data_IF_479482311603
#
_entry.id   IF_479482311603
#
_cell.length_a   1.000
_cell.length_b   1.000
_cell.length_c   1.000
_cell.angle_alpha   90.00
_cell.angle_beta   90.00
_cell.angle_gamma   90.00
#
_symmetry.space_group_name_H-M   'P 1'
#
loop_
_entity.id
_entity.type
_entity.pdbx_description
1 polymer ?
#
# COMPACT_ATOMS: atom_id res chain seq x y z
N UNK A 1 0.90 11.04 10.11
CA UNK A 1 0.09 10.33 8.98
C UNK A 1 -0.83 10.76 8.07
N UNK A 2 -1.07 11.52 6.97
CA UNK A 2 -1.89 12.08 6.10
C UNK A 2 -2.98 11.51 6.17
N UNK A 3 -3.91 10.33 6.05
CA UNK A 3 -5.11 9.82 6.07
C UNK A 3 -5.67 10.49 6.90
N UNK A 4 -4.86 10.72 8.81
CA UNK A 4 -5.74 11.25 9.95
C UNK A 4 -6.15 12.44 9.46
N UNK A 5 -5.29 13.23 8.13
CA UNK A 5 -5.97 14.97 8.21
C UNK A 5 -7.05 14.98 7.32
N UNK A 6 -7.56 13.59 6.74
CA UNK A 6 -8.50 13.49 6.11
C UNK A 6 -9.93 13.21 7.08
N UNK A 7 -11.07 14.31 6.17
CA UNK A 7 -12.22 14.46 7.23
C UNK A 7 -13.18 14.79 6.28
N UNK A 8 -14.12 13.83 6.59
CA UNK A 8 -15.44 13.11 6.30
C UNK A 8 -15.75 13.13 4.50
N UNK A 9 -14.71 12.46 4.03
CA UNK A 9 -14.40 12.53 2.73
C UNK A 9 -15.11 11.22 2.15
N UNK A 10 -15.99 11.26 1.43
CA UNK A 10 -16.75 10.13 0.64
C UNK A 10 -16.01 9.92 -0.77
N UNK A 11 -15.41 8.55 -1.01
CA UNK A 11 -15.09 8.45 -2.15
C UNK A 11 -15.41 7.39 -3.27
N UNK A 12 -15.44 7.23 -4.63
CA UNK A 12 -15.98 6.16 -5.66
C UNK A 12 -14.79 4.91 -4.77
N UNK A 13 -12.88 4.89 -4.51
CA UNK A 13 -12.73 3.79 -4.10
C UNK A 13 -11.16 4.35 -3.32
N UNK A 14 -10.73 3.65 -2.72
CA UNK A 14 -9.62 3.88 -2.17
C UNK A 14 -8.78 2.68 -2.87
N UNK A 15 -7.01 2.87 -3.01
CA UNK A 15 -6.41 2.15 -3.41
C UNK A 15 -5.59 1.48 -2.23
N UNK A 16 -5.07 0.58 -1.64
CA UNK A 16 -4.12 -0.11 -0.44
C UNK A 16 -3.25 -1.13 -0.81
N UNK A 17 -2.22 -0.98 0.17
CA UNK A 17 -0.70 -1.70 -0.29
C UNK A 17 0.37 -1.42 0.36
N UNK A 18 1.15 -1.37 -0.76
CA UNK A 18 2.62 -1.42 -0.20
C UNK A 18 3.45 -0.24 -1.28
N UNK A 19 4.71 -0.07 -1.31
CA UNK A 19 5.36 1.00 -2.04
C UNK A 19 4.67 0.35 -3.47
N UNK A 20 4.41 -0.78 -4.05
CA UNK A 20 3.88 -1.33 -5.46
C UNK A 20 2.57 -0.62 -5.32
N UNK A 21 1.94 -0.29 -4.98
CA UNK A 21 0.72 0.63 -5.58
C UNK A 21 0.67 2.34 -5.32
N UNK A 22 1.54 2.45 -4.05
CA UNK A 22 2.37 3.64 -4.07
C UNK A 22 2.51 5.01 -5.63
N UNK A 23 2.90 3.70 -5.92
CA UNK A 23 4.55 3.92 -7.06
C UNK A 23 3.54 3.97 -8.47
N UNK A 24 2.53 3.21 -8.13
CA UNK A 24 2.50 2.31 -9.63
C UNK A 24 0.56 3.24 -10.28
N UNK A 25 -0.10 3.31 -9.26
CA UNK A 25 -1.73 3.88 -9.78
C UNK A 25 -1.55 5.51 -9.38
N UNK A 26 -1.69 6.29 -10.58
CA UNK A 26 -2.53 7.69 -10.12
C UNK A 26 -3.69 7.92 -10.32
N UNK A 27 -4.11 8.11 -9.16
CA UNK A 27 -5.77 8.62 -8.59
C UNK A 27 -6.20 9.63 -9.72
N UNK A 28 -5.63 11.01 -9.56
CA UNK A 28 -6.05 12.05 -10.71
C UNK A 28 -6.24 11.41 -12.22
N UNK A 29 -5.05 10.96 -12.60
CA UNK A 29 -5.70 10.27 -14.34
C UNK A 29 -7.02 9.49 -14.02
N UNK A 30 -7.22 8.44 -13.11
CA UNK A 30 -8.42 7.67 -13.09
C UNK A 30 -9.66 8.50 -13.24
N UNK A 31 -9.36 10.12 -11.95
CA UNK A 31 -11.01 10.67 -12.70
C UNK A 31 -11.00 11.70 -13.47
N UNK A 32 -9.31 11.64 -13.56
CA UNK A 32 -9.51 12.33 -15.65
C UNK A 32 -10.58 12.14 -16.50
N UNK A 33 -10.24 10.29 -16.57
CA UNK A 33 -10.24 9.59 -17.91
C UNK A 33 -12.14 8.78 -17.25
N UNK A 34 -12.38 9.40 -16.17
CA UNK A 34 -13.56 8.32 -15.68
C UNK A 34 -14.69 9.23 -14.96
N UNK A 35 -14.13 10.60 -14.17
CA UNK A 35 -15.20 11.38 -13.53
C UNK A 35 -15.03 10.36 -11.63
N UNK A 36 -14.30 9.08 -11.66
CA UNK A 36 -14.25 8.66 -10.21
C UNK A 36 -13.21 8.99 -9.56
N UNK A 37 -13.86 9.58 -8.25
CA UNK A 37 -12.71 10.33 -7.26
C UNK A 37 -12.05 9.36 -6.13
N UNK A 38 -10.79 9.15 -5.85
CA UNK A 38 -10.26 8.16 -5.11
C UNK A 38 -8.80 8.60 -4.31
N UNK A 39 -8.63 7.71 -3.97
CA UNK A 39 -7.04 8.01 -3.02
C UNK A 39 -6.28 6.63 -2.92
N UNK A 40 -4.56 7.16 -3.02
CA UNK A 40 -3.98 6.17 -3.12
C UNK A 40 -3.15 5.82 -1.90
N UNK A 41 -3.83 5.56 -0.77
CA UNK A 41 -3.35 4.83 0.61
C UNK A 41 -2.01 3.95 1.00
N UNK A 42 -1.72 3.56 -0.31
CA UNK A 42 -0.64 2.69 -0.37
C UNK A 42 0.92 3.18 0.76
N UNK A 43 1.22 2.38 1.17
CA UNK A 43 2.90 3.24 2.55
C UNK A 43 3.78 1.73 2.14
N UNK A 44 4.86 2.61 1.82
CA UNK A 44 6.01 2.24 1.45
C UNK A 44 6.60 1.16 2.93
N UNK A 45 6.92 -0.19 2.26
CA UNK A 45 6.98 -1.51 3.41
C UNK A 45 6.43 -1.98 4.07
N UNK A 46 4.77 -1.79 3.96
CA UNK A 46 3.77 -2.46 4.40
C UNK A 46 3.25 -3.68 4.14
N UNK A 47 2.46 -4.68 4.86
CA UNK A 47 2.06 -5.57 4.46
C UNK A 47 0.44 -5.57 5.00
N UNK A 48 -0.02 -6.58 5.16
CA UNK A 48 -1.65 -6.65 4.90
C UNK A 48 -1.85 -6.50 6.60
N UNK A 49 -0.89 -6.68 7.84
CA UNK A 49 -0.87 -5.85 8.92
C UNK A 49 -1.68 -4.46 9.20
N UNK A 50 -0.30 -3.84 8.66
CA UNK A 50 -0.11 -1.92 8.56
C UNK A 50 -1.36 -1.93 7.49
N UNK A 51 -1.65 -2.78 7.16
CA UNK A 51 -2.81 -2.06 5.62
C UNK A 51 -4.16 -1.95 6.56
N UNK A 52 -4.53 -3.23 6.86
CA UNK A 52 -5.68 -3.24 7.93
C UNK A 52 -5.70 -2.11 8.75
N UNK A 53 -4.66 -1.72 9.81
CA UNK A 53 -5.08 -0.83 10.40
C UNK A 53 -4.20 1.08 9.92
N UNK A 54 -4.52 1.07 8.70
CA UNK A 54 -4.62 1.74 8.19
C UNK A 54 -6.16 2.31 7.27
N UNK A 55 -7.02 1.40 7.42
CA UNK A 55 -8.02 1.08 6.40
C UNK A 55 -8.80 1.36 7.39
N UNK A 56 -8.96 0.74 8.72
CA UNK A 56 -9.68 1.36 10.06
C UNK A 56 -9.43 2.68 10.72
N UNK A 57 -8.08 3.51 10.26
CA UNK A 57 -8.26 4.20 10.63
C UNK A 57 -8.69 5.53 9.37
N UNK A 58 -8.75 5.26 8.83
CA UNK A 58 -9.54 6.01 7.43
C UNK A 58 -10.86 5.53 7.56
N UNK A 59 -11.54 4.48 8.05
CA UNK A 59 -12.57 4.44 8.07
C UNK A 59 -13.89 5.49 9.46
N UNK A 60 -12.92 5.34 10.66
CA UNK A 60 -13.33 6.64 11.60
C UNK A 60 -13.76 7.34 10.94
N UNK A 61 -13.22 8.22 10.37
CA UNK A 61 -14.21 9.59 9.40
C UNK A 61 -14.30 9.72 8.07
N UNK A 62 -13.98 8.39 7.41
CA UNK A 62 -14.12 8.59 5.79
C UNK A 62 -14.92 7.22 5.56
N UNK A 63 -15.38 7.36 3.97
CA UNK A 63 -16.16 6.16 3.39
C UNK A 63 -15.54 6.05 1.99
N UNK A 64 -15.50 4.74 1.33
CA UNK A 64 -15.70 4.57 -0.02
C UNK A 64 -16.41 3.30 -0.18
N UNK A 65 -16.79 3.25 -1.45
CA UNK A 65 -17.56 2.04 -1.92
C UNK A 65 -17.12 1.00 -2.62
N UNK A 66 -15.59 1.10 -2.74
CA UNK A 66 -14.43 0.09 -3.19
C UNK A 66 -13.22 0.08 -2.66
N UNK A 67 -12.64 -0.93 -2.40
CA UNK A 67 -11.19 -1.39 -2.30
C UNK A 67 -10.61 -1.86 -3.39
N UNK A 68 -9.38 -1.52 -3.45
CA UNK A 68 -8.44 -2.47 -4.63
C UNK A 68 -7.29 -2.52 -3.92
N UNK A 69 -6.74 -3.05 -3.18
CA UNK A 69 -6.05 -4.12 -2.38
C UNK A 69 -4.66 -4.74 -3.35
N UNK A 70 -3.72 -3.99 -3.49
CA UNK A 70 -2.57 -4.90 -4.07
C UNK A 70 -1.69 -5.68 -3.43
N UNK A 71 -1.71 -6.66 -3.62
CA UNK A 71 -0.89 -8.44 -3.12
C UNK A 71 -0.23 -8.36 -4.22
N UNK A 72 1.22 -9.06 -3.57
CA UNK A 72 2.31 -9.44 -3.76
C UNK A 72 2.98 -10.70 -2.84
N UNK A 73 4.09 -10.54 -2.97
CA UNK A 73 5.38 -11.47 -2.09
C UNK A 73 5.00 -11.42 -0.76
N UNK A 74 4.50 -10.33 -0.21
CA UNK A 74 4.14 -9.39 1.11
C UNK A 74 2.88 -10.13 2.08
N UNK A 75 1.99 -10.90 0.51
CA UNK A 75 1.33 -11.85 1.09
C UNK A 75 1.63 -13.28 2.26
N UNK A 76 2.82 -13.48 1.99
CA UNK A 76 3.12 -14.75 3.61
C UNK A 76 3.60 -13.73 4.56
N UNK A 77 3.51 -13.15 4.76
CA UNK A 77 3.76 -11.91 6.28
C UNK A 77 2.60 -12.01 7.21
N UNK A 78 3.08 -12.44 8.53
CA UNK A 78 1.85 -12.46 9.55
C UNK A 78 1.80 -11.02 10.28
N UNK A 79 3.12 -10.35 10.35
CA UNK A 79 3.44 -9.75 11.35
C UNK A 79 4.01 -8.70 10.71
N UNK A 80 4.09 -7.07 11.67
CA UNK A 80 4.14 -5.78 10.75
C UNK A 80 5.91 -6.19 10.45
N UNK A 81 5.42 -4.52 9.43
CA UNK A 81 7.26 -4.74 8.60
C UNK A 81 7.68 -4.13 9.62
N UNK A 82 9.36 -3.96 10.06
CA UNK A 82 10.29 -2.93 10.81
C UNK A 82 9.85 -1.91 10.53
N UNK A 83 9.76 -1.23 8.80
CA UNK A 83 9.88 -0.06 8.62
C UNK A 83 8.31 0.27 8.54
N UNK A 84 7.52 -0.54 7.96
CA UNK A 84 6.15 -0.13 7.71
C UNK A 84 5.47 0.51 9.21
N UNK A 85 5.78 -0.56 9.99
CA UNK A 85 5.24 -0.11 11.34
C UNK A 85 5.40 1.13 12.31
N UNK A 86 6.91 1.77 11.41
CA UNK A 86 7.78 3.00 11.90
C UNK A 86 6.64 4.11 12.03
N UNK A 87 5.64 4.38 11.00
CA UNK A 87 4.57 5.33 10.92
C UNK A 87 3.33 5.29 11.93
N UNK A 88 3.17 4.20 13.03
CA UNK A 88 2.56 4.07 13.93
C UNK A 88 2.75 4.44 15.49
N UNK A 89 4.51 4.42 15.61
CA UNK A 89 5.10 4.96 16.95
C UNK A 89 4.82 6.05 17.13
N UNK A 90 4.60 6.97 16.37
CA UNK A 90 4.05 8.67 17.33
C UNK A 90 2.78 7.94 17.88
N UNK A 91 1.72 7.43 17.81
CA UNK A 91 0.49 7.04 18.08
C UNK A 91 0.28 5.91 19.08
N UNK A 92 1.66 5.13 19.46
CA UNK A 92 1.64 4.04 20.45
C UNK A 92 0.70 4.73 21.85
N UNK A 93 0.45 6.01 22.13
CA UNK A 93 -0.26 6.15 23.16
C UNK A 93 -1.64 6.21 23.43
N UNK A 94 -1.58 6.03 21.70
CA UNK A 94 -3.53 5.68 21.51
C UNK A 94 -4.09 4.17 22.05
N UNK A 95 -5.24 3.92 22.44
CA UNK A 95 -5.62 2.81 23.18
C UNK A 95 -5.31 1.80 21.86
N UNK A 96 -6.50 2.01 20.66
CA UNK A 96 -6.56 1.34 19.98
C UNK A 96 -5.22 0.87 19.11
N UNK A 97 -4.39 2.08 18.53
CA UNK A 97 -2.93 1.69 17.83
C UNK A 97 -1.87 0.68 18.71
N UNK A 98 -2.49 0.91 20.31
CA UNK A 98 -1.29 -0.27 21.05
C UNK A 98 -1.86 -1.47 20.97
N UNK A 99 -3.32 -1.19 21.32
CA UNK A 99 -3.48 -2.59 21.43
C UNK A 99 -3.96 -3.78 19.91
N UNK A 100 -3.53 -3.29 18.97
CA UNK A 100 -3.69 -3.51 17.73
C UNK A 100 -2.22 -4.47 17.58
N UNK A 101 -1.06 -3.52 17.59
CA UNK A 101 0.25 -3.43 17.20
C UNK A 101 0.62 -4.72 18.75
N UNK A 102 0.26 -4.49 19.81
CA UNK A 102 0.49 -5.14 21.08
C UNK A 102 0.51 -7.03 20.80
N UNK A 103 -0.37 -7.03 19.74
CA UNK A 103 -0.85 -8.22 19.95
C UNK A 103 0.39 -9.41 18.95
N UNK A 104 1.51 -8.03 18.15
CA UNK A 104 2.42 -9.24 17.46
C UNK A 104 3.62 -8.87 18.17
N UNK A 105 4.08 -7.94 18.90
CA UNK A 105 4.98 -7.81 19.32
C UNK A 105 5.11 -7.11 20.62
N UNK A 106 5.36 -7.85 22.04
CA UNK A 106 5.19 -7.54 23.32
C UNK A 106 6.06 -6.03 23.76
N UNK A 107 7.14 -6.08 22.74
CA UNK A 107 7.71 -4.72 22.96
C UNK A 107 7.04 -3.14 22.75
N UNK A 108 5.88 -3.10 22.06
CA UNK A 108 5.31 -2.45 21.97
C UNK A 108 4.61 -1.54 23.59
N UNK A 109 4.38 -2.68 24.26
CA UNK A 109 4.63 -2.11 26.06
C UNK A 109 5.46 -1.28 26.22
N UNK A 110 6.98 -1.73 25.88
CA UNK A 110 8.01 -0.77 26.03
C UNK A 110 8.15 0.55 25.16
N UNK A 111 7.69 0.67 23.81
CA UNK A 111 7.40 1.92 23.08
C UNK A 111 6.52 2.88 23.58
N UNK A 112 5.53 2.20 24.09
CA UNK A 112 4.21 3.32 25.00
C UNK A 112 4.59 3.90 26.29
N UNK A 113 5.22 2.97 27.28
CA UNK A 113 5.75 3.53 28.94
C UNK A 113 6.83 4.04 29.20
N UNK A 114 7.68 3.74 28.50
CA UNK A 114 9.65 3.82 28.83
C UNK A 114 9.55 5.05 27.64
N UNK A 115 9.61 6.32 28.20
CA UNK A 115 9.98 7.76 27.45
C UNK A 115 10.76 7.36 26.34
N UNK A 116 11.01 8.33 24.84
CA UNK A 116 11.68 8.02 24.28
C UNK A 116 12.54 6.78 23.73
N UNK A 117 12.18 5.15 24.14
CA UNK A 117 12.37 4.32 23.72
C UNK A 117 11.97 3.95 22.42
N UNK A 118 10.68 3.93 21.66
CA UNK A 118 10.26 4.00 20.78
C UNK A 118 11.26 4.96 19.56
N UNK A 119 11.92 5.90 20.07
CA UNK A 119 12.61 6.22 18.96
C UNK A 119 14.22 5.80 18.93
N UNK A 120 14.93 4.99 19.81
CA UNK A 120 15.92 4.13 19.92
C UNK A 120 15.94 3.18 19.03
N UNK A 121 15.10 2.08 18.59
CA UNK A 121 14.99 1.62 17.50
C UNK A 121 15.10 1.88 16.11
N UNK A 122 14.24 3.33 16.34
CA UNK A 122 15.12 3.43 14.17
C UNK A 122 15.45 4.79 14.35
N UNK A 123 15.93 5.23 15.39
CA UNK A 123 17.46 6.65 15.47
C UNK A 123 18.00 6.42 13.94
N UNK A 124 18.67 5.22 13.37
CA UNK A 124 19.43 5.36 12.92
C UNK A 124 18.51 5.35 11.52
N UNK A 125 17.57 5.46 11.01
CA UNK A 125 16.09 5.58 10.00
C UNK A 125 15.95 6.59 9.87
N UNK A 126 15.48 7.47 11.10
CA UNK A 126 15.20 9.04 11.31
C UNK A 126 16.39 9.65 11.41
N UNK A 127 16.49 9.70 9.66
CA UNK A 127 17.83 10.60 10.24
C UNK A 127 17.45 12.72 10.38
N UNK A 128 18.50 12.92 10.92
CA UNK A 128 18.83 14.66 10.99
C UNK A 128 17.87 15.57 10.26
N UNK A 129 18.49 15.03 8.81
CA UNK A 129 17.80 15.67 7.79
C UNK A 129 16.71 15.70 7.60
N UNK A 130 15.82 14.17 7.24
CA UNK A 130 14.61 14.43 7.61
C UNK A 130 13.56 14.93 8.55
N UNK A 131 14.08 14.86 9.57
CA UNK A 131 13.29 15.87 11.28
C UNK A 131 13.79 17.12 10.32
N UNK A 132 14.85 17.99 10.01
CA UNK A 132 14.99 19.41 9.37
C UNK A 132 14.04 20.03 8.58
N UNK A 133 14.24 18.83 7.44
CA UNK A 133 13.28 18.49 5.96
C UNK A 133 11.52 19.09 6.84
N UNK A 134 11.24 18.33 7.42
CA UNK A 134 9.77 18.20 7.74
C UNK A 134 9.62 19.30 9.16
N UNK A 135 11.00 20.06 9.81
CA UNK A 135 10.24 21.49 10.37
C UNK A 135 10.17 22.44 9.61
N UNK A 136 11.04 22.06 8.11
CA UNK A 136 10.91 23.62 7.11
C UNK A 136 9.80 23.30 6.65
N UNK A 137 8.53 22.43 6.31
CA UNK A 137 7.39 21.91 5.49
C UNK A 137 8.29 21.41 4.34
N UNK A 138 9.53 20.78 4.24
CA UNK A 138 9.59 19.93 3.49
C UNK A 138 9.23 18.29 3.44
N UNK A 139 7.96 18.03 2.47
CA UNK A 139 7.60 16.70 2.39
C UNK A 139 6.91 16.52 1.32
N UNK A 140 6.60 15.65 0.58
CA UNK A 140 5.78 15.02 -0.43
C UNK A 140 4.04 15.44 0.12
N UNK A 141 3.69 16.05 -0.87
CA UNK A 141 2.36 16.56 -0.51
C UNK A 141 1.44 15.41 -1.45
N UNK A 142 1.02 14.59 -0.34
CA UNK A 142 -0.26 13.50 -0.64
C UNK A 142 -1.39 14.02 -1.10
N UNK A 143 -1.66 15.30 -0.52
CA UNK A 143 -3.12 15.65 -0.62
C UNK A 143 -3.43 16.44 -2.63
N UNK A 144 -2.02 16.63 -3.15
CA UNK A 144 -2.49 17.14 -3.92
C UNK A 144 -2.00 15.74 -5.85
N UNK A 145 -1.50 14.75 -4.89
CA UNK A 145 -1.43 13.84 -5.89
C UNK A 145 -2.09 12.42 -5.93
N UNK A 146 -2.87 13.06 -4.49
CA UNK A 146 -4.15 12.09 -4.06
C UNK A 146 -3.49 10.67 -3.17
N UNK A 147 -1.94 10.79 -3.31
CA UNK A 147 -1.12 9.61 -2.68
C UNK A 147 -0.46 8.95 -2.97
N UNK A 148 -0.76 9.08 -4.50
CA UNK A 148 0.37 8.49 -5.79
C UNK A 148 1.71 9.20 -5.28
N UNK A 149 3.11 8.57 -4.90
CA UNK A 149 4.42 8.89 -5.20
C UNK A 149 5.00 8.63 -6.33
N UNK A 150 5.15 9.73 -7.22
CA UNK A 150 6.47 9.73 -8.29
C UNK A 150 7.70 9.09 -8.24
N UNK A 151 8.27 8.37 -9.13
CA UNK A 151 9.35 7.27 -8.96
C UNK A 151 10.38 7.63 -10.63
N UNK A 152 11.17 8.45 -10.05
CA UNK A 152 12.11 8.31 -11.73
C UNK A 152 12.96 7.33 -11.29
N UNK A 153 13.48 7.22 -12.73
CA UNK A 153 14.92 6.65 -12.93
C UNK A 153 14.17 5.24 -14.10
N UNK A 154 15.15 4.60 -15.07
CA UNK A 154 15.21 3.38 -15.29
C UNK A 154 15.83 2.32 -14.98
N UNK A 155 15.41 1.23 -14.98
CA UNK A 155 16.10 -0.04 -14.75
C UNK A 155 17.23 0.17 -15.75
N UNK A 156 18.42 -0.13 -14.90
CA UNK A 156 19.82 -0.79 -16.06
C UNK A 156 19.93 -1.75 -16.12
N UNK A 157 19.61 -2.86 -15.03
CA UNK A 157 19.39 -4.18 -15.08
C UNK A 157 18.69 -5.20 -16.32
N UNK A 158 19.18 -5.84 -16.78
CA UNK A 158 18.37 -6.61 -17.91
C UNK A 158 17.56 -8.16 -17.05
N UNK A 159 18.48 -8.14 -16.22
CA UNK A 159 18.13 -9.94 -15.22
C UNK A 159 16.39 -10.33 -15.43
N UNK A 160 16.66 -11.42 -15.31
CA UNK A 160 15.31 -12.10 -14.16
C UNK A 160 14.75 -11.71 -12.68
N UNK A 161 13.65 -11.35 -12.43
CA UNK A 161 13.68 -11.14 -11.19
C UNK A 161 12.96 -13.04 -10.26
N UNK A 162 13.96 -13.00 -9.89
CA UNK A 162 13.22 -14.49 -9.21
C UNK A 162 13.28 -14.20 -7.74
N UNK A 163 11.75 -14.54 -7.25
CA UNK A 163 11.70 -14.71 -5.84
C UNK A 163 12.22 -15.22 -5.10
N UNK A 164 12.85 -14.72 -3.80
CA UNK A 164 13.31 -15.77 -3.08
C UNK A 164 12.87 -16.26 -1.70
N UNK A 165 11.05 -15.96 -2.13
CA UNK A 165 10.01 -16.38 -1.30
C UNK A 165 8.72 -16.87 -2.15
N UNK A 166 7.95 -17.73 -1.80
CA UNK A 166 7.41 -18.33 -2.30
C UNK A 166 6.06 -18.69 -1.98
N UNK A 167 4.37 -18.11 -2.13
CA UNK A 167 3.15 -18.46 -2.00
C UNK A 167 2.67 -20.19 -1.91
N UNK A 168 2.77 -20.38 -0.90
CA UNK A 168 2.47 -21.95 -0.60
C UNK A 168 1.35 -22.29 0.79
N UNK A 169 0.65 -21.29 0.82
CA UNK A 169 -0.35 -21.25 1.85
C UNK A 169 -1.25 -20.05 1.81
N UNK A 170 -2.56 -19.86 2.68
CA UNK A 170 -3.60 -19.13 2.28
C UNK A 170 -3.06 -18.33 3.75
N UNK A 171 -3.08 -16.94 3.45
CA UNK A 171 -3.07 -15.72 5.36
C UNK A 171 -4.30 -15.44 5.23
N UNK A 172 -4.50 -15.74 6.62
CA UNK A 172 -5.93 -15.81 6.87
C UNK A 172 -6.39 -14.33 7.45
N UNK A 173 -5.23 -13.44 7.68
CA UNK A 173 -5.15 -12.01 8.10
C UNK A 173 -6.29 -11.03 6.90
N UNK A 174 -5.85 -11.53 5.51
CA UNK A 174 -6.93 -11.23 4.22
C UNK A 174 -8.13 -11.23 4.71
N UNK A 175 -8.65 -12.54 5.02
CA UNK A 175 -10.30 -12.80 5.43
C UNK A 175 -10.56 -11.39 6.12
N UNK A 176 -9.84 -11.24 7.45
CA UNK A 176 -10.07 -10.15 8.10
C UNK A 176 -10.32 -8.56 7.33
N UNK A 177 -9.62 -8.31 6.88
CA UNK A 177 -10.16 -6.97 5.41
C UNK A 177 -11.04 -7.61 4.78
N UNK A 178 -11.48 -8.70 4.51
CA UNK A 178 -13.06 -8.85 3.43
C UNK A 178 -13.91 -8.38 4.72
N UNK A 179 -13.66 -9.04 5.50
CA UNK A 179 -14.99 -8.69 6.95
C UNK A 179 -15.06 -7.60 6.65
N UNK A 180 -14.32 -6.74 7.18
CA UNK A 180 -14.55 -5.73 7.46
C UNK A 180 -15.11 -4.69 6.29
N UNK A 181 -14.43 -5.11 4.90
CA UNK A 181 -14.91 -4.28 3.71
C UNK A 181 -16.49 -5.05 4.06
N UNK A 182 -16.62 -6.12 3.93
CA UNK A 182 -18.65 -6.61 4.13
C UNK A 182 -19.19 -6.11 5.59
N UNK A 183 -18.81 -5.22 6.28
CA UNK A 183 -19.32 -5.04 7.76
C UNK A 183 -19.36 -2.88 7.33
N UNK A 184 -19.20 -3.18 6.03
CA UNK A 184 -19.22 -1.77 5.84
C UNK A 184 -19.83 -1.45 4.43
N UNK A 185 -20.56 -2.33 3.47
CA UNK A 185 -20.88 -2.48 2.60
C UNK A 185 -19.85 -2.10 0.90
N UNK A 186 -18.53 -2.49 1.81
CA UNK A 186 -17.63 -1.96 0.31
C UNK A 186 -17.04 -3.59 -0.14
N UNK A 187 -17.22 -2.69 -1.61
CA UNK A 187 -16.54 -4.23 -2.42
C UNK A 187 -14.67 -4.03 -2.18
N UNK A 188 -14.66 -5.16 -2.34
CA UNK A 188 -13.29 -5.45 -2.43
C UNK A 188 -12.59 -6.40 -3.83
N UNK A 189 -11.46 -6.06 -4.36
CA UNK A 189 -10.60 -6.56 -5.52
C UNK A 189 -9.19 -6.77 -4.84
N UNK A 190 -8.32 -7.55 -5.21
CA UNK A 190 -7.46 -7.69 -5.33
C UNK A 190 -6.47 -7.87 -6.42
N UNK A 191 -5.15 -7.27 -6.06
CA UNK A 191 -4.54 -7.35 -7.81
C UNK A 191 -2.80 -7.40 -7.20
N UNK A 192 -1.90 -8.23 -7.82
CA UNK A 192 -0.60 -7.86 -7.84
C UNK A 192 -0.15 -6.63 -9.53
N UNK A 193 0.43 -5.68 -9.06
CA UNK A 193 0.84 -4.65 -9.90
C UNK A 193 2.64 -5.59 -10.65
N UNK A 194 2.54 -4.69 -12.06
CA UNK A 194 3.66 -5.21 -12.72
C UNK A 194 4.94 -5.57 -12.15
N UNK A 195 5.50 -6.32 -12.64
CA UNK A 195 7.16 -7.08 -12.49
C UNK A 195 7.62 -6.44 -13.12
N UNK A 196 8.90 -6.83 -13.32
CA UNK A 196 9.75 -6.66 -14.73
C UNK A 196 10.91 -8.21 -14.61
N UNK A 197 10.13 -8.82 -15.92
CA UNK A 197 10.52 -10.11 -16.00
C UNK A 197 10.49 -11.18 -14.78
N UNK A 198 9.07 -11.31 -13.56
CA UNK A 198 8.99 -11.86 -13.11
C UNK A 198 8.98 -13.37 -13.39
N UNK A 199 9.96 -14.12 -11.83
CA UNK A 199 9.35 -15.61 -12.33
C UNK A 199 8.44 -16.67 -11.66
N UNK A 200 8.06 -15.79 -11.39
CA UNK A 200 6.27 -16.46 -10.61
C UNK A 200 4.90 -16.32 -11.72
N UNK A 201 4.07 -16.73 -10.75
CA UNK A 201 2.33 -16.37 -11.94
C UNK A 201 1.34 -16.19 -10.76
N UNK A 202 2.15 -16.34 -9.52
CA UNK A 202 0.86 -15.86 -8.56
C UNK A 202 -0.25 -16.68 -8.34
N UNK A 203 -0.27 -17.65 -9.25
CA UNK A 203 -1.74 -19.04 -9.18
C UNK A 203 -2.47 -18.80 -7.98
N UNK A 204 -1.89 -19.30 -7.00
CA UNK A 204 -2.03 -19.44 -5.49
C UNK A 204 -3.02 -18.28 -5.23
N UNK A 205 -2.78 -16.89 -5.21
CA UNK A 205 -3.76 -16.04 -5.03
C UNK A 205 -4.75 -15.60 -5.38
N UNK A 206 -5.04 -16.49 -6.37
CA UNK A 206 -6.45 -16.54 -7.31
C UNK A 206 -7.52 -17.57 -6.61
N UNK A 207 -6.80 -18.58 -6.13
CA UNK A 207 -7.24 -19.38 -4.99
C UNK A 207 -8.24 -18.94 -3.83
N UNK A 208 -7.05 -18.05 -3.40
CA UNK A 208 -6.93 -17.20 -2.04
C UNK A 208 -8.00 -16.51 -1.92
N UNK A 209 -8.03 -15.50 -3.27
CA UNK A 209 -8.32 -13.67 -3.15
C UNK A 209 -9.64 -13.83 -3.88
N UNK A 210 -10.64 -13.27 -3.24
CA UNK A 210 -11.58 -13.27 -4.13
C UNK A 210 -11.47 -11.85 -5.27
N UNK A 211 -11.90 -11.72 -6.45
CA UNK A 211 -11.98 -10.88 -7.16
C UNK A 211 -10.43 -10.07 -7.51
N UNK A 212 -9.89 -11.61 -7.58
CA UNK A 212 -8.19 -11.05 -7.44
C UNK A 212 -7.65 -11.14 -9.03
N UNK A 213 -7.40 -10.07 -9.45
CA UNK A 213 -6.28 -10.16 -11.14
C UNK A 213 -4.74 -9.96 -11.25
N UNK A 214 -3.93 -10.52 -11.72
CA UNK A 214 -2.80 -10.45 -12.09
C UNK A 214 -2.44 -9.83 -12.77
N UNK A 215 -1.90 -8.78 -12.74
CA UNK A 215 -0.78 -7.65 -13.61
C UNK A 215 0.33 -7.70 -13.93
N UNK A 216 0.97 -8.94 -13.32
CA UNK A 216 2.69 -9.04 -12.75
C UNK A 216 2.89 -8.79 -14.35
N UNK A 217 2.65 -9.26 -15.05
CA UNK A 217 3.15 -9.48 -17.16
C UNK A 217 2.70 -8.87 -17.46
N UNK A 218 2.04 -7.71 -17.36
CA UNK A 218 1.33 -7.14 -18.09
C UNK A 218 2.31 -5.91 -18.81
N UNK A 219 3.13 -5.52 -18.00
CA UNK A 219 3.87 -4.75 -18.74
C UNK A 219 5.58 -5.18 -18.54
N UNK A 220 5.89 -5.60 -19.92
CA UNK A 220 7.31 -6.09 -20.17
C UNK A 220 8.61 -5.24 -20.55
N UNK A 221 8.60 -4.12 -20.98
CA UNK A 221 9.47 -2.50 -21.10
C UNK A 221 10.33 -2.04 -20.38
N UNK A 222 11.40 -2.57 -20.11
CA UNK A 222 12.53 -2.33 -19.05
C UNK A 222 12.05 -0.62 -18.84
N UNK A 223 12.03 0.12 -19.72
CA UNK A 223 11.57 1.86 -20.23
C UNK A 223 10.85 2.07 -18.89
N UNK A 224 9.65 1.19 -18.38
CA UNK A 224 8.73 1.34 -17.52
C UNK A 224 9.03 1.09 -16.32
N UNK A 225 10.32 0.29 -15.81
CA UNK A 225 10.31 0.50 -14.56
C UNK A 225 11.77 1.48 -13.80
N UNK A 226 11.56 1.55 -12.66
CA UNK A 226 12.82 1.72 -11.75
C UNK A 226 13.52 1.15 -11.32
N UNK A 227 13.06 0.00 -11.18
CA UNK A 227 14.18 -1.16 -10.16
C UNK A 227 13.20 -2.56 -10.82
N UNK A 228 13.63 -3.67 -10.63
CA UNK A 228 12.91 -4.53 -11.12
C UNK A 228 11.63 -5.10 -10.11
N UNK A 229 10.85 -4.38 -9.44
CA UNK A 229 9.92 -4.52 -8.27
C UNK A 229 8.82 -3.23 -8.64
N UNK A 230 9.44 -2.04 -9.04
CA UNK A 230 8.66 -0.62 -8.84
C UNK A 230 9.20 0.08 -10.49
N UNK A 231 7.63 0.58 -10.71
CA UNK A 231 7.17 1.03 -11.87
C UNK A 231 7.86 2.82 -12.09
N UNK A 232 8.19 3.19 -12.73
CA UNK A 232 8.70 4.74 -13.12
C UNK A 232 7.55 5.80 -13.26
N UNK A 233 7.32 6.47 -13.30
CA UNK A 233 6.50 7.86 -13.28
C UNK A 233 5.67 7.02 -14.80
N UNK A 234 6.63 7.18 -15.95
CA UNK A 234 5.94 6.76 -17.07
C UNK A 234 4.91 5.31 -16.94
N UNK A 235 5.91 4.24 -16.64
CA UNK A 235 5.44 3.04 -16.09
C UNK A 235 3.86 3.16 -15.43
N UNK A 236 3.81 3.91 -14.13
CA UNK A 236 2.46 4.07 -13.50
C UNK A 236 1.34 4.53 -14.35
N UNK A 237 2.09 5.67 -15.57
CA UNK A 237 1.03 6.35 -16.34
C UNK A 237 0.31 5.23 -16.79
N UNK A 238 1.20 4.17 -17.47
CA UNK A 238 0.86 2.82 -18.57
C UNK A 238 0.16 1.99 -17.56
N UNK A 239 0.73 1.39 -16.71
CA UNK A 239 0.29 0.41 -15.71
C UNK A 239 -1.62 1.36 -15.25
N UNK A 240 -1.89 2.42 -15.03
CA UNK A 240 -3.09 3.18 -14.40
C UNK A 240 -3.91 3.17 -15.83
N UNK A 241 -3.25 3.45 -17.03
CA UNK A 241 -4.33 2.73 -17.94
C UNK A 241 -5.10 1.39 -18.13
N UNK A 242 -4.09 0.70 -17.90
CA UNK A 242 -4.60 -0.94 -17.99
C UNK A 242 -5.75 -1.11 -16.87
N UNK A 243 -5.28 -0.31 -15.41
CA UNK A 243 -6.35 -0.64 -14.49
C UNK A 243 -7.42 -0.16 -15.12
N UNK A 244 -7.63 1.42 -15.31
CA UNK A 244 -8.97 1.89 -16.10
C UNK A 244 -9.68 0.68 -16.66
N UNK A 245 -8.84 0.29 -17.53
CA UNK A 245 -9.64 -0.60 -18.84
C UNK A 245 -10.03 -1.68 -17.68
N UNK A 246 -9.87 -2.21 -16.71
CA UNK A 246 -9.52 -3.45 -15.99
C UNK A 246 -11.32 -3.17 -15.22
N UNK A 247 -11.20 -2.11 -14.53
CA UNK A 247 -12.07 -1.85 -13.42
C UNK A 247 -12.91 -0.67 -13.56
N UNK A 248 -12.96 0.30 -14.25
CA UNK A 248 -13.77 1.47 -14.87
C UNK A 248 -13.97 1.42 -15.99
N UNK A 249 -13.68 0.61 -16.89
CA UNK A 249 -14.61 0.40 -18.56
C UNK A 249 -16.19 0.21 -17.97
N UNK A 250 -17.15 0.58 -18.02
CA UNK A 250 -18.25 0.46 -18.51
C UNK A 250 -18.63 -0.73 -19.28
N UNK A 251 -19.29 -1.97 -18.40
CA UNK A 251 -19.70 -3.36 -19.47
C UNK A 251 -20.76 -2.42 -19.94
N UNK A 252 -20.92 -2.70 -21.15
CA UNK A 252 -21.50 -1.92 -22.46
C UNK A 252 -22.48 -2.66 -22.26
#
# INVERSE_FOLDING_TARGET
MWVRDMDNTTLDYVLLGSSRVNYSIKPNLIEAKTGKKGYNLGMNATNIVETIALFEEFLKQNKTKTVYLQVDLQYIKETPDPIGEVAWLPYVHEEEVYNYFKQYDAAYSYYRYIPFYRYQKYAGRLGFREVISSALGGGYKYPVSRGYMPLEGVLQEDEEFIPDVTITKENKLYQNLIQLCEQNDIKVYFFTSPYYRLKDDFQLLETYLPNYTNFSNHIEEQTYFSDQVHLNTEGAKRFTEIFIETYFSETK
#
